data_IF_710878562472
#
_entry.id   IF_710878562472
#
_cell.length_a   1.000
_cell.length_b   1.000
_cell.length_c   1.000
_cell.angle_alpha   90.00
_cell.angle_beta   90.00
_cell.angle_gamma   90.00
#
_symmetry.space_group_name_H-M   'P 1'
#
loop_
_entity.id
_entity.type
_entity.pdbx_description
1 polymer ?
#
# COMPACT_ATOMS: atom_id res chain seq x y z
N UNK A 1 -12.98 17.30 19.66
CA UNK A 1 -12.99 16.24 18.73
C UNK A 1 -12.01 16.04 17.75
N UNK A 2 -11.21 15.70 17.39
CA UNK A 2 -10.65 15.82 15.85
C UNK A 2 -10.96 14.30 15.43
N UNK A 3 -12.12 14.61 14.83
CA UNK A 3 -12.77 12.84 14.22
C UNK A 3 -11.75 12.69 12.67
N UNK A 4 -10.98 14.31 11.94
CA UNK A 4 -10.38 13.72 11.19
C UNK A 4 -9.08 13.26 11.03
N UNK A 5 -8.36 12.56 11.75
CA UNK A 5 -7.31 12.08 11.55
C UNK A 5 -6.85 10.58 12.27
N UNK A 6 -7.98 9.88 12.16
CA UNK A 6 -7.87 8.70 12.66
C UNK A 6 -7.66 7.67 11.46
N UNK A 7 -8.21 8.01 10.43
CA UNK A 7 -8.01 7.03 9.48
C UNK A 7 -6.35 7.50 8.62
N UNK A 8 -6.15 8.79 8.48
CA UNK A 8 -4.63 8.76 7.32
C UNK A 8 -3.32 8.64 8.50
N UNK A 9 -3.78 8.43 10.02
CA UNK A 9 -2.97 7.93 11.08
C UNK A 9 -3.14 6.68 11.03
N UNK A 10 -3.74 5.98 10.56
CA UNK A 10 -3.89 4.32 10.33
C UNK A 10 -3.33 4.05 9.25
N UNK A 11 -3.80 4.36 8.12
CA UNK A 11 -3.22 4.41 6.51
C UNK A 11 -1.31 4.37 6.24
N UNK A 12 -1.32 5.73 7.33
CA UNK A 12 0.74 5.80 7.74
C UNK A 12 1.27 4.93 8.32
N UNK A 13 0.20 4.39 9.58
CA UNK A 13 0.73 3.33 10.33
C UNK A 13 1.04 2.33 9.34
N UNK A 14 0.43 1.69 8.45
CA UNK A 14 0.63 0.90 7.69
C UNK A 14 1.31 0.34 6.82
N UNK A 15 1.80 1.83 6.02
CA UNK A 15 3.08 2.31 5.55
C UNK A 15 4.31 1.83 6.23
N UNK A 16 4.40 2.27 7.29
CA UNK A 16 5.44 2.39 8.11
C UNK A 16 5.84 0.75 8.24
N UNK A 17 4.86 -0.30 8.54
CA UNK A 17 4.71 -1.11 8.97
C UNK A 17 5.13 -2.40 7.67
N UNK A 18 4.46 -2.06 6.37
CA UNK A 18 4.80 -2.37 5.40
C UNK A 18 6.65 -2.08 4.99
N UNK A 19 7.17 -1.17 5.28
CA UNK A 19 8.55 -0.56 4.82
C UNK A 19 9.60 -1.80 6.00
N UNK A 20 9.06 -1.69 7.19
CA UNK A 20 9.85 -2.32 8.65
C UNK A 20 9.76 -3.78 8.19
N UNK A 21 8.67 -4.18 7.37
CA UNK A 21 9.05 -5.65 7.18
C UNK A 21 10.19 -6.14 5.66
N UNK A 22 10.06 -4.94 4.72
CA UNK A 22 10.85 -4.94 4.05
C UNK A 22 12.21 -5.08 4.72
N UNK A 23 12.24 -3.70 5.16
CA UNK A 23 13.68 -3.64 6.18
C UNK A 23 14.22 -4.50 6.89
N UNK A 24 13.67 -5.13 7.53
CA UNK A 24 13.99 -6.45 8.37
C UNK A 24 14.49 -7.53 7.81
N UNK A 25 13.70 -7.67 6.54
CA UNK A 25 14.64 -8.79 5.22
C UNK A 25 15.75 -8.11 4.81
N UNK A 26 15.95 -7.14 4.70
CA UNK A 26 17.15 -6.49 4.49
C UNK A 26 18.37 -6.41 5.24
N UNK A 27 18.13 -6.38 6.50
CA UNK A 27 18.63 -6.58 7.61
C UNK A 27 19.36 -8.22 8.08
N UNK A 28 18.36 -8.69 7.53
CA UNK A 28 18.69 -10.47 7.48
C UNK A 28 18.14 -10.81 6.31
N UNK A 29 18.59 -11.27 5.32
CA UNK A 29 17.96 -11.54 4.29
C UNK A 29 17.53 -13.73 4.44
N UNK A 30 18.62 -14.24 5.62
CA UNK A 30 18.12 -15.89 5.31
C UNK A 30 16.80 -16.16 5.77
N UNK A 31 15.54 -15.53 6.33
CA UNK A 31 14.59 -15.48 6.24
C UNK A 31 13.79 -14.89 5.52
N UNK A 32 12.74 -14.75 4.58
CA UNK A 32 11.61 -14.59 3.82
C UNK A 32 10.64 -13.88 4.29
N UNK A 33 10.07 -14.69 5.55
CA UNK A 33 8.93 -14.39 5.90
C UNK A 33 8.35 -12.69 6.73
N UNK A 34 9.44 -12.17 6.77
CA UNK A 34 9.11 -10.41 6.91
C UNK A 34 8.59 -10.01 5.80
N UNK A 35 9.57 -10.41 4.38
CA UNK A 35 9.45 -9.50 3.28
C UNK A 35 7.86 -10.16 2.46
N UNK A 36 7.76 -11.42 2.76
CA UNK A 36 6.62 -12.15 2.13
C UNK A 36 5.10 -11.85 3.23
N UNK A 37 5.28 -11.56 4.06
CA UNK A 37 4.41 -11.04 4.61
C UNK A 37 4.32 -9.50 4.33
N UNK A 38 5.44 -8.45 4.48
CA UNK A 38 5.24 -7.20 3.33
C UNK A 38 4.38 -7.06 2.18
N UNK A 39 5.00 -7.91 1.24
CA UNK A 39 4.19 -8.09 0.21
C UNK A 39 2.39 -8.37 0.04
N UNK A 40 2.46 -9.31 0.96
CA UNK A 40 0.81 -9.40 0.72
C UNK A 40 0.37 -8.03 1.46
N UNK A 41 0.70 -7.71 2.93
CA UNK A 41 0.12 -6.43 3.02
C UNK A 41 -0.11 -5.34 2.17
N UNK A 42 1.11 -4.72 1.61
CA UNK A 42 1.02 -3.93 0.32
C UNK A 42 -0.03 -4.12 -0.46
N UNK A 43 -0.62 -5.41 -0.91
CA UNK A 43 -1.30 -5.82 -1.69
C UNK A 43 -2.77 -5.83 -1.26
N UNK A 44 -2.93 -6.20 -0.08
CA UNK A 44 -3.81 -5.84 0.72
C UNK A 44 -4.15 -4.06 0.86
N UNK A 45 -2.94 -3.30 1.17
CA UNK A 45 -3.40 -1.84 1.19
C UNK A 45 -3.81 -1.19 -0.62
N UNK A 46 -2.86 -2.01 -1.44
CA UNK A 46 -3.77 -1.26 -2.97
C UNK A 46 -5.37 -1.52 -3.12
N UNK A 47 -5.24 -2.98 -2.61
CA UNK A 47 -6.94 -3.21 -2.76
C UNK A 47 -7.29 -2.47 -1.99
N UNK A 48 -7.60 -2.19 -0.84
CA UNK A 48 -8.10 -1.11 0.56
C UNK A 48 -8.16 0.38 -0.53
N UNK A 49 -7.27 0.91 -1.16
CA UNK A 49 -7.20 2.47 -1.53
C UNK A 49 -8.19 2.10 -2.77
N UNK A 50 -7.68 1.28 -4.26
CA UNK A 50 -8.81 0.98 -5.28
C UNK A 50 -10.08 0.93 -5.18
N UNK A 51 -10.00 -0.13 -4.15
CA UNK A 51 -11.80 -0.45 -4.21
C UNK A 51 -12.70 0.96 -3.17
N UNK A 52 -11.88 1.33 -1.80
CA UNK A 52 -12.92 1.95 -1.20
C UNK A 52 -12.26 3.48 -0.86
N UNK A 53 -11.07 3.89 -1.14
CA UNK A 53 -10.67 4.99 -0.34
C UNK A 53 -10.82 5.95 -1.74
N UNK A 54 -9.95 5.41 -2.96
CA UNK A 54 -10.03 5.84 -4.13
C UNK A 54 -11.08 6.35 -4.90
N UNK A 55 -12.69 5.62 -4.82
CA UNK A 55 -14.08 5.92 -6.07
C UNK A 55 -14.34 6.96 -5.40
N UNK A 56 -14.29 6.95 -4.10
CA UNK A 56 -15.35 8.48 -3.60
C UNK A 56 -14.30 9.97 -3.56
N UNK A 57 -13.13 9.70 -3.56
CA UNK A 57 -12.57 10.50 -3.66
C UNK A 57 -12.24 11.25 -5.19
N UNK A 58 -12.03 10.36 -6.23
CA UNK A 58 -12.03 10.80 -7.79
C UNK A 58 -12.47 12.08 -8.36
N UNK A 59 -13.99 12.23 -7.81
CA UNK A 59 -14.48 13.02 -8.48
C UNK A 59 -13.93 14.68 -8.33
N UNK A 60 -13.25 14.62 -6.89
CA UNK A 60 -12.60 16.04 -6.46
C UNK A 60 -11.10 15.80 -6.56
N UNK A 61 -10.55 14.58 -7.14
CA UNK A 61 -9.02 14.10 -6.81
C UNK A 61 -8.34 14.04 -8.45
N UNK A 62 -9.13 13.72 -9.19
CA UNK A 62 -8.89 12.87 -10.35
C UNK A 62 -7.87 12.86 -11.17
N UNK A 63 -7.00 13.91 -10.53
CA UNK A 63 -5.42 13.66 -11.28
C UNK A 63 -4.75 13.19 -10.77
N UNK A 64 -4.62 13.53 -8.89
CA UNK A 64 -3.75 12.74 -8.32
C UNK A 64 -4.57 11.82 -7.90
N UNK A 65 -5.32 10.74 -7.77
CA UNK A 65 -5.60 9.65 -7.91
C UNK A 65 -5.18 8.43 -9.64
N UNK A 66 -5.53 9.65 -10.65
CA UNK A 66 -4.47 8.80 -11.38
C UNK A 66 -3.14 7.99 -11.23
N UNK A 67 -2.60 9.49 -11.22
CA UNK A 67 -1.34 9.04 -10.45
C UNK A 67 -1.37 7.98 -9.47
N UNK A 68 -1.54 7.72 -8.13
CA UNK A 68 -1.96 6.51 -7.82
C UNK A 68 -2.02 5.38 -8.19
N UNK A 69 -2.79 5.11 -9.72
CA UNK A 69 -3.63 4.05 -9.86
C UNK A 69 -2.19 3.53 -10.66
N UNK A 70 -1.71 4.70 -10.67
CA UNK A 70 -0.52 3.98 -12.24
C UNK A 70 0.62 3.67 -11.41
N UNK A 71 1.20 4.09 -9.93
CA UNK A 71 2.22 3.87 -9.30
C UNK A 71 1.90 2.58 -8.31
N UNK A 72 0.51 2.24 -8.26
CA UNK A 72 0.09 0.68 -8.01
C UNK A 72 0.24 -0.09 -8.54
N UNK A 73 0.69 0.32 -10.15
CA UNK A 73 0.61 -0.46 -11.12
C UNK A 73 2.12 -1.18 -10.99
N UNK A 74 2.89 -0.46 -10.82
CA UNK A 74 4.43 -0.01 -10.67
C UNK A 74 4.76 -0.60 -9.88
N UNK A 75 4.16 -0.68 -8.68
CA UNK A 75 4.87 -1.53 -7.22
C UNK A 75 4.33 -2.94 -7.37
N UNK A 76 2.73 -2.84 -8.06
CA UNK A 76 2.46 -4.62 -8.12
C UNK A 76 3.14 -5.52 -8.74
N UNK A 77 4.16 -5.08 -10.03
CA UNK A 77 4.99 -5.66 -11.30
C UNK A 77 6.20 -6.13 -9.98
N UNK A 78 6.85 -4.73 -9.64
CA UNK A 78 7.89 -4.84 -8.75
C UNK A 78 7.59 -6.08 -7.34
N UNK A 79 6.42 -6.00 -6.61
CA UNK A 79 6.21 -7.10 -5.57
C UNK A 79 6.05 -8.12 -6.42
N UNK A 80 5.73 -8.34 -7.98
CA UNK A 80 5.50 -9.76 -8.86
C UNK A 80 6.81 -10.29 -9.09
N UNK A 81 7.65 -9.40 -9.34
CA UNK A 81 9.06 -9.48 -9.44
C UNK A 81 9.77 -10.16 -8.12
N UNK A 82 9.78 -9.97 -7.24
CA UNK A 82 10.02 -9.76 -5.87
C UNK A 82 9.38 -11.33 -5.49
N UNK A 83 8.49 -11.54 -5.34
CA UNK A 83 7.82 -13.23 -5.45
C UNK A 83 8.45 -13.89 -6.38
N UNK A 84 8.23 -13.67 -7.35
CA UNK A 84 9.07 -14.50 -8.26
C UNK A 84 10.79 -14.97 -7.48
N UNK A 85 11.58 -13.80 -7.45
CA UNK A 85 12.82 -14.15 -7.43
C UNK A 85 13.13 -14.76 -6.02
N UNK A 86 12.33 -14.21 -4.89
CA UNK A 86 12.14 -15.32 -3.35
C UNK A 86 11.78 -17.11 -4.19
N UNK A 87 10.58 -17.06 -4.46
CA UNK A 87 10.26 -18.24 -5.20
C UNK A 87 11.03 -19.17 -5.83
N UNK A 88 12.23 -18.61 -6.65
CA UNK A 88 13.04 -19.06 -7.26
C UNK A 88 14.87 -19.26 -6.54
N UNK A 89 14.49 -18.79 -5.56
CA UNK A 89 15.93 -18.63 -4.46
C UNK A 89 17.13 -17.70 -5.36
N UNK A 90 16.91 -16.65 -6.12
CA UNK A 90 17.78 -16.09 -6.89
C UNK A 90 18.95 -15.30 -5.79
N UNK A 91 19.55 -14.85 -6.41
CA UNK A 91 20.44 -13.64 -5.87
C UNK A 91 19.92 -12.45 -6.48
N UNK A 92 19.77 -11.29 -5.40
CA UNK A 92 19.34 -9.71 -6.10
C UNK A 92 18.35 -9.83 -5.29
N UNK A 93 17.39 -10.15 -4.58
CA UNK A 93 16.15 -9.89 -4.08
C UNK A 93 16.27 -8.84 -3.22
N UNK A 94 17.71 -8.46 -2.66
CA UNK A 94 17.87 -7.45 -1.72
C UNK A 94 17.73 -5.95 -2.59
N UNK A 95 18.48 -6.18 -4.07
CA UNK A 95 18.42 -5.03 -4.48
C UNK A 95 16.87 -4.59 -5.19
N UNK A 96 16.22 -5.40 -5.26
CA UNK A 96 14.90 -5.43 -5.87
C UNK A 96 13.82 -4.80 -4.39
N UNK A 97 14.76 -5.41 -3.27
CA UNK A 97 13.39 -4.66 -2.17
C UNK A 97 14.30 -3.42 -2.07
N UNK A 98 15.64 -3.00 -2.26
CA UNK A 98 16.04 -1.79 -1.93
C UNK A 98 14.76 -0.41 -3.32
N UNK A 99 15.01 -0.86 -4.43
CA UNK A 99 14.72 -0.70 -5.65
C UNK A 99 13.02 -0.28 -5.10
N UNK A 100 12.07 -1.46 -4.12
CA UNK A 100 10.93 -1.11 -4.26
C UNK A 100 10.36 -0.55 -2.79
N UNK A 101 11.18 -0.54 -2.02
CA UNK A 101 11.39 0.70 -0.92
C UNK A 101 11.61 2.50 -1.36
N UNK A 102 12.46 2.36 -2.57
CA UNK A 102 12.28 3.84 -3.08
C UNK A 102 10.97 4.04 -4.13
N UNK A 103 10.45 3.08 -4.25
CA UNK A 103 9.39 3.68 -4.97
C UNK A 103 8.56 3.74 -3.96
N UNK A 104 8.39 3.02 -3.02
CA UNK A 104 7.37 3.26 -1.79
C UNK A 104 7.43 4.60 -1.20
N UNK A 105 8.67 5.17 -1.06
CA UNK A 105 9.21 6.12 -0.45
C UNK A 105 8.73 7.65 -1.10
N UNK A 106 8.84 7.36 -2.69
CA UNK A 106 8.47 7.67 -3.25
C UNK A 106 6.83 8.69 -3.63
N UNK A 107 6.08 7.39 -3.76
CA UNK A 107 4.50 6.92 -3.82
C UNK A 107 3.75 7.47 -2.06
N UNK A 108 4.35 7.43 -1.15
CA UNK A 108 3.90 7.34 0.17
C UNK A 108 4.06 9.02 0.75
N UNK A 109 4.95 10.05 -0.26
CA UNK A 109 5.62 10.81 -0.09
C UNK A 109 4.26 11.76 -0.58
N UNK A 110 4.10 11.55 -1.75
CA UNK A 110 2.93 11.87 -2.76
C UNK A 110 1.44 11.67 -1.84
N UNK A 111 1.48 10.72 -1.31
CA UNK A 111 -0.04 10.25 -1.16
C UNK A 111 -0.51 10.79 0.30
N UNK A 112 0.43 10.83 1.62
CA UNK A 112 -0.24 11.33 2.67
C UNK A 112 -0.14 12.40 2.95
N UNK A 113 0.64 13.53 2.47
CA UNK A 113 -0.31 14.78 2.81
C UNK A 113 -1.01 15.33 1.73
N UNK A 114 -1.50 14.53 0.04
CA UNK A 114 -2.25 15.06 -0.61
C UNK A 114 -3.78 14.05 -0.23
N UNK A 115 -3.72 12.96 -0.40
CA UNK A 115 -4.75 12.23 -0.09
C UNK A 115 -5.29 11.97 1.15
N UNK A 116 -4.78 11.57 2.26
CA UNK A 116 -5.35 10.93 3.17
C UNK A 116 -6.08 12.38 3.80
N UNK A 117 -5.59 13.23 4.19
CA UNK A 117 -6.54 14.57 4.78
C UNK A 117 -7.62 14.93 3.88
N UNK A 118 -7.89 14.85 2.63
CA UNK A 118 -9.18 14.59 2.08
C UNK A 118 -9.90 13.76 2.03
N UNK A 119 -9.07 12.44 2.41
CA UNK A 119 -10.15 11.54 3.16
C UNK A 119 -10.87 11.24 4.18
N UNK A 120 -10.14 12.29 5.45
CA UNK A 120 -10.62 12.82 6.28
C UNK A 120 -11.55 13.60 6.46
N UNK A 121 -11.27 14.57 5.33
CA UNK A 121 -12.20 15.89 5.28
C UNK A 121 -13.35 15.70 4.24
N UNK A 122 -13.47 14.44 3.59
CA UNK A 122 -14.40 14.96 2.42
C UNK A 122 -15.38 13.12 2.24
N UNK A 123 -14.86 12.14 3.25
CA UNK A 123 -15.49 11.22 3.09
C UNK A 123 -16.48 10.97 4.31
N UNK A 124 -17.57 10.16 3.87
CA UNK A 124 -18.85 9.92 4.82
C UNK A 124 -18.25 9.29 5.99
N UNK A 125 -19.31 9.18 7.30
CA UNK A 125 -18.55 8.20 8.29
C UNK A 125 -19.13 7.29 7.61
N UNK A 126 -19.91 6.28 7.18
CA UNK A 126 -20.08 5.30 6.64
C UNK A 126 -18.54 4.55 5.93
N UNK A 127 -18.10 5.52 5.21
CA UNK A 127 -17.04 5.14 4.42
C UNK A 127 -16.13 5.19 5.01
N UNK A 128 -15.70 5.82 6.09
CA UNK A 128 -14.85 6.18 6.90
C UNK A 128 -14.85 4.64 8.15
N UNK A 129 -15.95 3.89 8.44
CA UNK A 129 -16.26 3.01 9.34
C UNK A 129 -15.98 1.77 8.58
N UNK A 130 -16.08 1.47 7.19
CA UNK A 130 -15.79 0.81 6.25
C UNK A 130 -14.09 0.64 6.05
N UNK A 131 -13.46 1.57 5.87
CA UNK A 131 -12.02 1.47 5.67
C UNK A 131 -11.68 0.93 7.27
N UNK A 132 -12.24 1.69 7.88
CA UNK A 132 -11.46 1.10 9.62
C UNK A 132 -11.33 0.02 9.83
N UNK A 133 -12.95 -0.71 9.64
CA UNK A 133 -13.25 -2.33 9.91
C UNK A 133 -12.25 -2.64 8.93
N UNK A 134 -11.95 -2.70 7.43
CA UNK A 134 -11.01 -3.44 6.73
C UNK A 134 -9.05 -3.55 6.79
N UNK A 135 -9.02 -2.20 7.75
CA UNK A 135 -7.61 -2.00 8.16
C UNK A 135 -7.17 -2.92 8.78
N UNK A 136 -8.54 -3.47 10.17
CA UNK A 136 -8.43 -4.09 11.09
C UNK A 136 -8.36 -6.05 10.67
N UNK A 137 -9.08 -5.97 9.75
CA UNK A 137 -9.40 -7.60 10.12
C UNK A 137 -9.12 -8.10 8.23
N UNK A 138 -9.68 -7.24 7.02
CA UNK A 138 -9.94 -7.17 5.86
C UNK A 138 -8.47 -7.89 5.17
N UNK A 139 -9.58 -8.90 4.10
CA UNK A 139 -8.37 -9.41 2.78
C UNK A 139 -8.89 -9.04 1.50
N UNK A 140 -8.07 -9.02 0.53
CA UNK A 140 -8.93 -9.00 -0.69
C UNK A 140 -8.84 -10.46 -1.32
N UNK A 141 -10.07 -10.21 -2.21
CA UNK A 141 -10.18 -11.51 -3.34
C UNK A 141 -8.96 -11.98 -4.15
N UNK A 142 -8.99 -13.54 -4.06
CA UNK A 142 -8.12 -14.43 -4.69
C UNK A 142 -8.18 -14.17 -6.14
N UNK A 143 -7.17 -13.86 -6.97
CA UNK A 143 -6.94 -13.46 -8.09
C UNK A 143 -6.87 -12.09 -8.27
N UNK A 144 -7.64 -11.23 -7.47
CA UNK A 144 -7.52 -9.72 -7.55
C UNK A 144 -6.32 -9.61 -8.05
N UNK A 145 -6.09 -7.98 -9.07
CA UNK A 145 -4.95 -7.65 -9.07
C UNK A 145 -5.38 -5.91 -9.35
N UNK A 146 -4.12 -4.88 -9.16
CA UNK A 146 -4.87 -3.87 -8.59
C UNK A 146 -4.97 -2.89 -10.65
N UNK A 147 -5.71 -2.06 -10.55
CA UNK A 147 -6.05 -1.81 -11.80
C UNK A 147 -5.17 -1.76 -13.19
N UNK A 148 -4.31 -1.42 -12.79
CA UNK A 148 -2.88 -1.27 -13.83
C UNK A 148 -1.99 -1.53 -13.82
N UNK A 149 -2.02 -3.36 -13.09
CA UNK A 149 -0.99 -4.09 -13.14
C UNK A 149 -0.06 -4.43 -14.08
#
# INVERSE_FOLDING_TARGET
MAAGTQLADALTREHHAIDAGIEAYLADDSDPAPLLTAMDALRRHIYLEERFLFPPLKPAMMMPIFVMLREHGELWRAMDDVDAAVAADTAGVPDQCRSLLAQLSSHNTKEEPIVYPRADADLSPEIHEQLTAFLAEGAFPKGWRCEQA
#
